data_IF_572672637716
#
_entry.id   IF_572672637716
#
_cell.length_a   1.000
_cell.length_b   1.000
_cell.length_c   1.000
_cell.angle_alpha   90.00
_cell.angle_beta   90.00
_cell.angle_gamma   90.00
#
_symmetry.space_group_name_H-M   'P 1'
#
loop_
_entity.id
_entity.type
_entity.pdbx_description
1 polymer ?
#
# COMPACT_ATOMS: atom_id res chain seq x y z
N UNK A 1 3.43 -15.69 27.12
CA UNK A 1 4.67 -15.20 25.86
C UNK A 1 3.41 -13.93 25.65
N UNK A 2 3.48 -13.24 25.70
CA UNK A 2 2.56 -11.74 25.33
C UNK A 2 3.63 -11.35 23.89
N UNK A 3 3.18 -11.76 22.57
CA UNK A 3 3.70 -10.78 21.32
C UNK A 3 3.40 -9.30 21.38
N UNK A 4 4.29 -8.71 20.90
CA UNK A 4 4.37 -7.34 21.09
C UNK A 4 4.10 -6.82 19.14
N UNK A 5 2.43 -6.38 18.95
CA UNK A 5 1.86 -6.30 18.10
C UNK A 5 2.63 -4.87 17.19
N UNK A 6 1.88 -4.81 16.56
CA UNK A 6 1.77 -3.84 15.66
C UNK A 6 2.32 -2.16 16.14
N UNK A 7 3.23 -1.58 16.39
CA UNK A 7 3.79 -0.34 16.32
C UNK A 7 2.82 1.02 16.30
N UNK A 8 1.91 1.57 16.84
CA UNK A 8 1.03 2.56 16.64
C UNK A 8 1.66 3.69 17.19
N UNK A 9 2.11 4.71 16.32
CA UNK A 9 2.42 5.94 16.52
C UNK A 9 1.56 7.11 17.25
N UNK A 10 1.90 7.86 18.23
CA UNK A 10 1.22 8.58 18.91
C UNK A 10 0.54 9.95 17.91
N UNK A 11 -0.64 9.65 17.78
CA UNK A 11 -0.91 10.77 16.64
C UNK A 11 -1.08 11.94 16.94
N UNK A 12 -0.85 13.55 16.23
CA UNK A 12 -1.10 14.36 16.99
C UNK A 12 -2.70 14.87 16.41
N UNK A 13 -3.52 15.27 17.72
CA UNK A 13 -4.68 15.50 17.48
C UNK A 13 -5.28 16.89 16.96
N UNK A 14 -5.57 16.56 15.57
CA UNK A 14 -6.13 18.09 15.09
C UNK A 14 -6.84 17.66 14.11
N UNK A 15 -7.50 18.67 13.73
CA UNK A 15 -8.43 18.55 12.00
C UNK A 15 -7.61 18.78 10.84
N UNK A 16 -6.98 17.77 10.28
CA UNK A 16 -6.24 18.15 8.98
C UNK A 16 -7.19 18.45 7.76
N UNK A 17 -6.89 19.38 6.71
CA UNK A 17 -7.23 18.98 5.74
C UNK A 17 -6.63 18.90 4.53
N UNK A 18 -7.17 18.20 3.27
CA UNK A 18 -6.06 17.63 2.18
C UNK A 18 -5.24 16.73 2.23
N UNK A 19 -6.03 15.48 3.53
CA UNK A 19 -4.67 14.27 3.78
C UNK A 19 -4.91 13.35 2.70
N UNK A 20 -3.45 12.44 2.56
CA UNK A 20 -3.86 11.45 1.62
C UNK A 20 -3.46 10.03 2.45
N UNK A 21 -4.02 9.23 2.30
CA UNK A 21 -3.55 7.98 3.06
C UNK A 21 -3.42 7.10 1.77
N UNK A 22 -2.47 6.77 2.55
CA UNK A 22 -0.91 4.97 1.77
C UNK A 22 -1.20 4.17 2.59
N UNK A 23 -1.38 2.60 2.33
CA UNK A 23 -1.21 1.62 2.81
C UNK A 23 -0.12 0.49 1.83
N UNK A 24 0.19 -0.10 2.93
CA UNK A 24 1.03 -1.21 2.30
C UNK A 24 -0.08 -2.27 1.42
N UNK A 25 0.35 -3.10 0.50
CA UNK A 25 -0.72 -3.94 0.19
C UNK A 25 0.00 -4.95 0.51
N UNK A 26 -0.64 -5.72 1.20
CA UNK A 26 -0.52 -7.08 2.25
C UNK A 26 0.87 -7.12 2.95
N UNK A 27 1.02 -6.18 3.34
CA UNK A 27 1.97 -5.75 4.12
C UNK A 27 3.27 -7.26 4.57
N UNK A 28 2.30 -8.47 5.68
CA UNK A 28 2.50 -8.94 6.42
C UNK A 28 3.12 -10.17 5.06
N UNK A 29 2.61 -11.01 4.13
CA UNK A 29 2.46 -11.84 3.54
C UNK A 29 3.97 -10.90 2.53
N UNK A 30 3.62 -10.10 2.26
CA UNK A 30 5.07 -9.03 1.45
C UNK A 30 6.08 -9.35 2.40
N UNK A 31 6.16 -9.08 3.16
CA UNK A 31 7.34 -9.08 4.50
C UNK A 31 7.88 -10.68 4.83
N UNK A 32 7.22 -11.64 4.73
CA UNK A 32 6.99 -13.33 4.56
C UNK A 32 8.09 -13.60 3.53
N UNK A 33 7.58 -13.26 2.24
CA UNK A 33 8.42 -13.46 0.69
C UNK A 33 9.48 -12.44 0.73
N UNK A 34 10.09 -11.18 1.14
CA UNK A 34 10.93 -10.51 1.15
C UNK A 34 11.65 -11.58 1.49
N UNK A 35 11.78 -12.08 2.88
CA UNK A 35 12.87 -12.01 4.23
C UNK A 35 13.09 -13.61 3.69
N UNK A 36 12.20 -14.40 2.82
CA UNK A 36 11.90 -15.90 2.87
C UNK A 36 11.61 -16.48 4.02
N UNK A 37 10.81 -15.95 5.56
CA UNK A 37 10.47 -16.51 6.30
C UNK A 37 9.50 -17.74 6.31
N UNK A 38 10.27 -18.43 6.70
CA UNK A 38 9.69 -20.15 7.03
C UNK A 38 10.37 -20.76 7.88
N UNK A 39 9.32 -21.74 8.84
CA UNK A 39 9.55 -22.71 9.51
C UNK A 39 10.44 -23.94 8.52
N UNK A 40 10.11 -23.86 7.71
CA UNK A 40 11.13 -25.44 6.61
C UNK A 40 12.62 -24.69 6.09
N UNK A 41 12.84 -23.57 6.29
CA UNK A 41 14.23 -22.98 5.94
C UNK A 41 14.75 -22.08 7.68
N UNK A 42 14.28 -22.72 8.82
CA UNK A 42 14.84 -22.16 9.83
C UNK A 42 16.32 -22.56 10.68
N UNK A 43 16.81 -21.72 10.82
CA UNK A 43 18.22 -22.28 11.39
C UNK A 43 18.51 -21.77 12.26
N UNK A 44 19.00 -23.57 12.98
CA UNK A 44 18.69 -23.59 14.69
C UNK A 44 20.31 -23.49 14.66
N UNK A 45 21.09 -23.65 13.99
CA UNK A 45 22.93 -23.80 14.48
C UNK A 45 23.62 -22.89 13.27
N UNK A 46 24.71 -22.06 13.73
CA UNK A 46 25.65 -21.97 12.97
C UNK A 46 25.92 -22.44 11.78
N UNK A 47 25.22 -22.08 10.15
CA UNK A 47 25.38 -22.83 9.26
C UNK A 47 26.42 -21.88 8.44
N UNK A 48 27.26 -22.41 7.13
CA UNK A 48 28.07 -21.42 6.53
C UNK A 48 27.26 -21.09 5.65
N UNK A 49 26.13 -20.92 5.28
CA UNK A 49 24.86 -20.75 4.30
C UNK A 49 23.93 -19.49 4.48
N UNK A 50 24.14 -18.75 3.27
CA UNK A 50 23.80 -17.22 2.79
C UNK A 50 22.22 -17.18 4.08
N UNK A 51 22.58 -16.02 4.63
CA UNK A 51 20.79 -16.44 5.91
C UNK A 51 20.59 -15.16 5.88
N UNK A 52 19.44 -14.58 5.95
CA UNK A 52 18.92 -13.40 6.72
C UNK A 52 18.79 -13.95 8.40
N UNK A 53 19.27 -12.68 9.11
CA UNK A 53 19.38 -12.45 10.70
C UNK A 53 18.53 -11.52 10.97
N UNK A 54 17.32 -12.09 11.61
CA UNK A 54 16.22 -11.08 11.92
C UNK A 54 16.72 -11.20 13.75
N UNK A 55 17.20 -9.57 14.26
CA UNK A 55 17.49 -9.45 15.99
C UNK A 55 16.16 -8.85 16.09
N UNK A 56 14.99 -9.51 16.91
CA UNK A 56 13.96 -9.17 17.20
C UNK A 56 14.22 -8.29 19.31
N UNK A 57 15.30 -8.58 19.28
CA UNK A 57 15.75 -8.04 20.81
C UNK A 57 17.51 -8.12 21.11
N UNK A 58 17.98 -7.59 22.15
CA UNK A 58 19.34 -7.86 21.96
C UNK A 58 19.84 -9.19 22.45
N UNK A 59 18.74 -10.30 22.69
CA UNK A 59 19.40 -11.36 23.38
C UNK A 59 18.91 -12.59 22.89
N UNK A 60 18.07 -11.94 21.39
CA UNK A 60 17.31 -13.08 20.40
C UNK A 60 17.57 -12.93 18.55
N UNK A 61 19.03 -13.45 17.91
CA UNK A 61 18.47 -13.68 16.91
C UNK A 61 18.33 -14.95 15.98
N UNK A 62 17.28 -14.55 15.24
CA UNK A 62 16.74 -16.04 14.04
C UNK A 62 17.14 -15.97 13.15
N UNK A 63 17.41 -17.02 12.30
CA UNK A 63 18.33 -16.95 11.22
C UNK A 63 17.34 -17.46 10.42
N UNK A 64 17.31 -17.54 9.19
CA UNK A 64 16.60 -17.80 8.10
C UNK A 64 17.12 -18.14 6.46
N UNK A 65 17.39 -19.07 5.75
CA UNK A 65 17.74 -19.44 4.67
C UNK A 65 17.74 -18.49 3.44
N UNK A 66 18.38 -18.15 3.21
CA UNK A 66 18.06 -17.00 1.74
C UNK A 66 17.27 -18.35 0.61
N UNK A 67 18.02 -18.98 0.41
CA UNK A 67 17.73 -20.33 -0.73
C UNK A 67 17.94 -21.99 -0.01
N UNK A 68 16.95 -22.52 -0.03
CA UNK A 68 15.94 -22.88 -1.20
C UNK A 68 14.70 -21.49 -0.38
N UNK A 69 13.51 -21.18 -1.48
CA UNK A 69 12.59 -20.53 -1.32
C UNK A 69 11.39 -21.97 -0.55
N UNK A 70 10.99 -21.11 0.91
CA UNK A 70 10.16 -21.79 1.70
C UNK A 70 9.12 -22.24 1.45
N UNK A 71 8.21 -23.03 1.88
CA UNK A 71 6.71 -23.21 1.58
C UNK A 71 6.10 -22.52 1.73
N UNK A 72 6.10 -21.78 3.12
CA UNK A 72 5.28 -20.69 3.11
C UNK A 72 4.77 -19.37 1.89
N UNK A 73 6.36 -18.89 1.89
CA UNK A 73 6.40 -18.03 0.85
C UNK A 73 6.46 -18.31 -0.51
N UNK A 74 6.15 -19.81 -0.86
CA UNK A 74 5.96 -20.24 -2.33
C UNK A 74 4.58 -20.58 -2.32
N UNK A 75 3.96 -20.36 -1.29
CA UNK A 75 2.41 -20.41 -1.48
C UNK A 75 1.65 -19.11 -1.05
N UNK A 76 2.20 -18.12 -0.82
CA UNK A 76 1.86 -16.65 -1.01
C UNK A 76 1.63 -16.40 -2.13
N UNK A 77 3.27 -16.79 -2.77
CA UNK A 77 3.22 -16.04 -4.28
C UNK A 77 2.48 -16.51 -4.71
N UNK A 78 1.62 -17.67 -4.65
CA UNK A 78 0.75 -18.31 -5.40
C UNK A 78 -0.65 -17.89 -5.51
N UNK A 79 -0.88 -17.68 -4.31
CA UNK A 79 -2.06 -16.86 -3.95
C UNK A 79 -2.37 -15.33 -4.25
N UNK A 80 -1.21 -14.48 -4.60
CA UNK A 80 -1.22 -13.28 -4.49
C UNK A 80 -0.88 -13.23 -6.45
N UNK A 81 -0.27 -13.88 -6.88
CA UNK A 81 -0.59 -14.31 -8.41
C UNK A 81 -1.87 -14.38 -9.01
N UNK A 82 -2.71 -15.82 -8.39
CA UNK A 82 -3.94 -15.87 -8.97
C UNK A 82 -4.86 -14.38 -8.25
N UNK A 83 -4.58 -13.89 -7.24
CA UNK A 83 -5.53 -12.65 -7.10
C UNK A 83 -5.18 -11.56 -7.81
N UNK A 84 -4.26 -11.95 -9.07
CA UNK A 84 -4.63 -10.37 -10.19
C UNK A 84 -4.32 -11.00 -11.75
N UNK A 85 -4.25 -12.82 -11.59
CA UNK A 85 -4.95 -12.83 -13.09
C UNK A 85 -6.59 -12.47 -12.94
N UNK A 86 -7.14 -12.27 -12.19
CA UNK A 86 -8.78 -12.65 -12.57
C UNK A 86 -9.15 -11.52 -13.12
N UNK A 87 -8.15 -10.18 -12.89
CA UNK A 87 -8.74 -9.24 -14.00
C UNK A 87 -8.01 -9.26 -15.63
N UNK A 88 -8.99 -9.94 -16.49
CA UNK A 88 -8.31 -9.50 -17.54
C UNK A 88 -7.30 -8.56 -18.47
N UNK A 89 -6.46 -8.92 -19.10
CA UNK A 89 -5.38 -7.67 -19.33
C UNK A 89 -6.01 -7.20 -20.14
N UNK A 90 -6.45 -7.55 -21.83
CA UNK A 90 -7.04 -7.09 -22.92
C UNK A 90 -7.91 -6.05 -22.27
N UNK A 91 -8.55 -6.28 -21.76
CA UNK A 91 -9.70 -5.51 -20.85
C UNK A 91 -9.58 -3.82 -20.04
N UNK A 92 -7.82 -4.00 -19.47
CA UNK A 92 -7.70 -2.80 -18.70
C UNK A 92 -7.18 -2.12 -19.88
N UNK A 93 -6.22 -2.54 -21.04
CA UNK A 93 -5.50 -1.69 -21.95
C UNK A 93 -6.98 -1.42 -22.10
N UNK A 94 -7.93 -1.78 -22.79
CA UNK A 94 -9.03 -0.78 -23.73
C UNK A 94 -9.62 0.31 -22.32
N UNK A 95 -9.95 0.02 -21.34
CA UNK A 95 -9.85 0.93 -20.70
C UNK A 95 -9.35 2.01 -20.71
N UNK A 96 -8.04 1.70 -19.99
CA UNK A 96 -6.55 2.80 -20.36
C UNK A 96 -6.70 3.75 -21.05
N UNK A 97 -6.92 3.17 -22.64
CA UNK A 97 -7.11 4.12 -23.73
C UNK A 97 -8.39 5.28 -23.83
N UNK A 98 -9.21 4.64 -23.44
CA UNK A 98 -10.43 5.24 -23.13
C UNK A 98 -10.61 6.38 -22.12
N UNK A 99 -10.40 6.09 -21.13
CA UNK A 99 -9.99 7.02 -19.67
C UNK A 99 -8.62 8.23 -20.49
N UNK A 100 -7.67 7.71 -20.45
CA UNK A 100 -6.40 8.59 -21.02
C UNK A 100 -7.39 9.77 -22.28
N UNK A 101 -7.81 9.07 -23.17
CA UNK A 101 -8.95 10.12 -24.30
C UNK A 101 -9.21 11.11 -23.48
N UNK A 102 -10.52 10.61 -22.56
CA UNK A 102 -10.89 11.59 -21.71
C UNK A 102 -10.20 12.62 -20.57
N UNK A 103 -9.23 12.26 -20.18
CA UNK A 103 -9.04 13.40 -19.47
C UNK A 103 -7.78 14.27 -20.72
N UNK A 104 -7.27 13.67 -22.10
CA UNK A 104 -6.85 14.59 -22.78
C UNK A 104 -8.34 15.88 -23.53
N UNK A 105 -9.25 15.60 -23.55
CA UNK A 105 -10.28 16.00 -23.67
C UNK A 105 -10.76 17.43 -22.76
N UNK A 106 -10.47 17.12 -21.23
CA UNK A 106 -9.95 17.89 -20.44
C UNK A 106 -9.25 19.81 -20.52
N UNK A 107 -8.15 19.42 -21.15
CA UNK A 107 -7.04 20.04 -21.47
C UNK A 107 -7.22 20.78 -22.86
N UNK A 108 -7.95 21.30 -23.54
CA UNK A 108 -8.20 21.29 -24.96
C UNK A 108 -8.80 22.69 -24.72
N UNK A 109 -7.82 23.84 -24.91
CA UNK A 109 -8.54 25.45 -24.94
C UNK A 109 -9.85 25.63 -26.20
N UNK A 110 -9.73 24.89 -26.73
CA UNK A 110 -10.66 25.73 -27.83
C UNK A 110 -11.77 24.74 -27.88
N UNK A 111 -12.31 23.48 -27.03
CA UNK A 111 -13.34 22.99 -26.81
C UNK A 111 -14.70 23.53 -26.76
N UNK A 112 -15.82 23.75 -26.98
CA UNK A 112 -16.81 24.82 -27.07
C UNK A 112 -17.66 23.91 -26.12
N UNK A 113 -17.69 22.46 -25.54
CA UNK A 113 -19.04 21.94 -24.45
C UNK A 113 -17.73 20.78 -23.62
N UNK A 114 -16.54 20.90 -23.24
CA UNK A 114 -15.66 19.74 -22.45
C UNK A 114 -14.61 20.41 -21.67
N UNK A 115 -14.15 21.58 -21.68
CA UNK A 115 -13.07 22.19 -21.14
C UNK A 115 -13.58 21.99 -19.75
N UNK A 116 -13.02 21.15 -18.88
CA UNK A 116 -12.88 21.12 -17.35
C UNK A 116 -11.68 21.10 -16.57
N UNK A 117 -11.02 22.06 -16.64
CA UNK A 117 -10.06 22.66 -15.82
C UNK A 117 -9.33 22.37 -14.35
N UNK A 118 -10.19 22.37 -14.00
CA UNK A 118 -10.35 22.05 -12.45
C UNK A 118 -10.25 20.24 -12.24
N UNK A 119 -11.09 19.89 -13.07
CA UNK A 119 -11.03 18.11 -13.13
C UNK A 119 -9.63 17.98 -13.32
N UNK A 120 -8.74 18.25 -14.27
CA UNK A 120 -7.02 18.10 -15.14
C UNK A 120 -6.43 18.70 -13.52
N UNK A 121 -6.55 19.42 -12.75
CA UNK A 121 -5.50 19.35 -11.69
C UNK A 121 -5.86 18.53 -10.62
N UNK A 122 -7.18 18.50 -10.57
CA UNK A 122 -7.28 16.99 -9.56
C UNK A 122 -6.68 15.95 -9.80
N UNK A 123 -7.12 15.68 -11.55
CA UNK A 123 -6.75 14.38 -11.79
C UNK A 123 -4.67 14.29 -11.72
N UNK A 124 -4.38 15.42 -11.60
CA UNK A 124 -2.49 15.71 -11.79
C UNK A 124 -1.89 15.69 -10.43
N UNK A 125 -2.61 15.70 -9.03
CA UNK A 125 -2.55 15.84 -7.80
C UNK A 125 -2.68 14.21 -7.46
N UNK A 126 -3.55 13.79 -8.14
CA UNK A 126 -3.87 11.96 -7.96
C UNK A 126 -2.69 11.40 -8.39
N UNK A 127 -2.39 11.56 -9.49
CA UNK A 127 -1.03 11.02 -10.12
C UNK A 127 0.17 11.34 -9.68
N UNK A 128 0.50 12.73 -8.96
CA UNK A 128 1.47 12.65 -8.02
C UNK A 128 1.37 11.68 -6.83
N UNK A 129 0.38 11.74 -6.20
CA UNK A 129 0.25 10.75 -5.26
C UNK A 129 0.54 9.44 -5.14
N UNK A 130 -0.12 8.59 -6.90
CA UNK A 130 0.53 7.65 -7.33
C UNK A 130 2.03 7.35 -7.44
N UNK A 131 2.70 8.64 -8.15
CA UNK A 131 4.09 8.27 -8.29
C UNK A 131 4.87 8.31 -7.09
N UNK A 132 4.48 9.37 -5.71
CA UNK A 132 5.52 9.15 -4.63
C UNK A 132 5.21 8.09 -4.06
N UNK A 133 3.89 7.51 -4.10
CA UNK A 133 3.54 6.13 -3.56
C UNK A 133 4.43 4.86 -4.46
N UNK A 134 4.77 5.16 -5.75
CA UNK A 134 5.68 3.75 -6.23
C UNK A 134 6.84 4.46 -6.07
N UNK A 135 7.86 5.91 -6.02
CA UNK A 135 9.12 6.17 -5.39
C UNK A 135 9.51 5.91 -4.29
N UNK A 136 8.59 6.19 -3.62
CA UNK A 136 8.65 5.18 -1.73
C UNK A 136 8.76 3.41 -2.02
N UNK A 137 7.86 2.93 -2.70
CA UNK A 137 7.86 1.84 -2.94
C UNK A 137 9.48 0.99 -3.20
N UNK A 138 10.13 1.42 -4.09
CA UNK A 138 11.19 1.26 -4.01
C UNK A 138 12.15 0.92 -3.48
N UNK A 139 12.17 2.14 -2.41
CA UNK A 139 13.38 1.61 -1.22
C UNK A 139 12.89 0.56 -0.31
N UNK A 140 11.83 -0.34 -0.63
CA UNK A 140 11.60 -1.63 0.11
C UNK A 140 12.02 -2.89 -1.02
N UNK A 141 12.26 -4.09 -0.89
CA UNK A 141 12.32 -5.18 -1.25
C UNK A 141 10.94 -6.48 -1.43
N UNK A 142 11.08 -6.45 -3.15
CA UNK A 142 10.27 -6.73 -3.74
C UNK A 142 9.81 -8.39 -2.80
N UNK A 143 8.04 -8.45 -2.65
CA UNK A 143 7.60 -7.70 -3.33
C UNK A 143 6.40 -6.36 -2.50
N UNK A 144 7.07 -5.73 -1.62
CA UNK A 144 6.65 -4.72 -0.47
C UNK A 144 6.20 -3.44 -1.53
N UNK A 145 4.90 -3.44 -1.89
CA UNK A 145 4.37 -2.29 -2.36
C UNK A 145 3.60 -1.52 -1.13
N UNK A 146 3.66 0.10 -1.25
CA UNK A 146 3.18 1.34 -0.93
C UNK A 146 2.02 1.48 -2.30
N UNK A 147 0.46 1.60 -1.37
CA UNK A 147 -0.56 1.74 -2.84
C UNK A 147 -1.39 2.86 -1.59
N UNK A 148 -1.29 4.15 -3.23
CA UNK A 148 -2.58 4.98 -2.77
C UNK A 148 -4.01 4.75 -2.22
N UNK A 149 -4.30 4.90 -1.40
CA UNK A 149 -5.70 4.01 -1.23
C UNK A 149 -6.82 5.56 -1.13
N UNK A 150 -6.65 6.29 -0.17
CA UNK A 150 -8.13 7.55 -0.54
C UNK A 150 -7.39 8.99 0.06
N UNK A 151 -7.97 9.71 -0.31
CA UNK A 151 -7.98 11.40 -0.34
C UNK A 151 -9.14 12.20 0.79
N UNK A 152 -8.64 12.43 1.93
CA UNK A 152 -9.76 13.30 2.74
C UNK A 152 -9.19 15.08 2.44
N UNK A 153 -10.93 15.19 2.08
CA UNK A 153 -10.74 16.62 2.24
C UNK A 153 -10.74 16.97 3.36
N UNK A 154 -11.39 16.50 4.64
CA UNK A 154 -11.60 17.08 5.83
C UNK A 154 -11.12 15.95 6.89
N UNK A 155 -10.29 15.62 8.01
CA UNK A 155 -9.65 14.82 8.45
C UNK A 155 -9.78 14.83 9.93
N UNK A 156 -10.42 14.57 11.18
CA UNK A 156 -10.52 14.89 12.07
C UNK A 156 -10.07 13.38 13.06
N UNK A 157 -8.47 13.77 13.10
CA UNK A 157 -7.91 12.31 14.14
C UNK A 157 -8.52 12.80 15.71
N UNK A 158 -8.91 11.64 15.89
CA UNK A 158 -9.80 12.02 18.04
C UNK A 158 -8.91 11.22 18.70
N UNK A 159 -8.46 9.80 18.08
CA UNK A 159 -7.44 9.12 19.51
C UNK A 159 -6.84 8.33 18.62
N UNK A 160 -5.79 7.50 19.47
CA UNK A 160 -5.08 6.33 18.45
C UNK A 160 -6.57 5.43 17.87
N UNK A 161 -6.47 5.01 16.38
CA UNK A 161 -7.39 4.19 16.15
C UNK A 161 -8.65 4.58 15.81
N UNK A 162 -8.95 6.34 16.13
CA UNK A 162 -10.46 6.48 16.01
C UNK A 162 -10.50 7.92 15.34
N UNK A 163 -10.75 8.01 14.40
CA UNK A 163 -11.21 9.04 13.24
C UNK A 163 -12.19 9.28 12.52
N UNK A 164 -12.84 10.42 12.05
CA UNK A 164 -13.47 10.66 11.32
C UNK A 164 -12.98 11.51 10.01
N UNK A 165 -13.36 11.34 9.02
CA UNK A 165 -12.93 11.73 7.31
C UNK A 165 -14.03 11.76 6.53
N UNK A 166 -13.52 12.72 6.01
CA UNK A 166 -14.50 13.45 4.79
C UNK A 166 -13.74 12.84 3.81
N UNK A 167 -14.27 12.21 2.37
CA UNK A 167 -13.61 11.63 0.96
C UNK A 167 -13.93 12.69 0.44
N UNK A 168 -12.78 13.10 -0.65
CA UNK A 168 -12.93 13.90 -1.20
C UNK A 168 -13.41 14.40 -2.35
N UNK A 169 -13.41 12.66 -3.15
CA UNK A 169 -13.91 12.27 -4.29
C UNK A 169 -15.52 11.72 -3.90
N UNK A 170 -15.85 11.07 -3.21
CA UNK A 170 -17.67 10.84 -3.07
C UNK A 170 -18.26 11.66 -2.41
N UNK A 171 -17.73 12.53 -1.11
CA UNK A 171 -18.42 13.50 -0.48
C UNK A 171 -18.94 12.82 0.75
N UNK A 172 -18.39 11.15 0.93
CA UNK A 172 -19.18 10.29 2.33
C UNK A 172 -17.88 10.81 3.24
N UNK A 173 -18.46 10.48 4.47
CA UNK A 173 -18.12 10.40 6.06
C UNK A 173 -17.62 8.89 6.36
N UNK A 174 -16.23 8.62 6.65
CA UNK A 174 -15.91 7.89 7.04
C UNK A 174 -15.44 7.99 8.30
N UNK A 175 -16.16 7.17 9.27
CA UNK A 175 -16.39 6.62 10.77
C UNK A 175 -15.38 5.47 11.35
N UNK A 176 -14.27 5.82 12.00
CA UNK A 176 -13.25 4.46 12.07
C UNK A 176 -13.49 4.30 13.76
N UNK A 177 -13.99 3.27 14.66
CA UNK A 177 -13.38 3.44 15.48
C UNK A 177 -14.59 4.52 16.74
N UNK A 178 -15.68 5.43 15.79
CA UNK A 178 -16.35 6.04 16.42
C UNK A 178 -18.00 5.55 16.52
N UNK A 179 -18.65 5.49 17.55
CA UNK A 179 -19.94 5.34 17.49
C UNK A 179 -20.72 6.43 17.03
N UNK A 180 -21.67 6.09 16.63
CA UNK A 180 -22.44 7.38 15.84
C UNK A 180 -24.12 7.02 16.25
#
# INVERSE_FOLDING_TARGET
FEYEGAIISNPNLELYKWCSLLDFSSLYPSVMISHNTCYSIFIKRNSNQPCFTMQISDKKSYMFAKEPLGLVPSMLRTLILKRKEVVLERRQLALKISANFVYGSYGIRNSLYLQFIEGAKSTRTITLLVCISDEVSKEFHVPVKLEFEIVFETFLLITKKRYIGLIAVERKMIYKGVVV
#
